data_IF_501830707203
#
_entry.id   IF_501830707203
#
_cell.length_a   1.000
_cell.length_b   1.000
_cell.length_c   1.000
_cell.angle_alpha   90.00
_cell.angle_beta   90.00
_cell.angle_gamma   90.00
#
_symmetry.space_group_name_H-M   'P 1'
#
loop_
_entity.id
_entity.type
_entity.pdbx_description
1 polymer ?
#
# COMPACT_ATOMS: atom_id res chain seq x y z
N UNK A 1 23.32 8.11 31.10
CA UNK A 1 23.09 7.10 30.28
C UNK A 1 23.46 5.32 29.69
N UNK A 2 22.93 4.51 29.96
CA UNK A 2 23.51 3.50 30.16
C UNK A 2 23.53 3.32 28.70
N UNK A 3 24.58 2.96 27.76
CA UNK A 3 24.54 2.69 26.58
C UNK A 3 24.17 1.15 25.70
N UNK A 4 23.04 1.25 24.90
CA UNK A 4 22.98 -0.54 24.82
C UNK A 4 23.22 -0.38 23.22
N UNK A 5 23.14 -1.68 22.58
CA UNK A 5 23.86 -1.92 21.20
C UNK A 5 22.51 -3.05 20.64
N UNK A 6 22.95 -2.82 19.26
CA UNK A 6 21.41 -3.72 18.42
C UNK A 6 22.17 -4.27 17.76
N UNK A 7 21.40 -5.54 17.82
CA UNK A 7 22.10 -6.61 16.87
C UNK A 7 20.73 -7.16 16.10
N UNK A 8 21.34 -7.78 14.71
CA UNK A 8 20.26 -8.47 14.46
C UNK A 8 20.59 -10.22 14.02
N UNK A 9 19.76 -10.96 13.73
CA UNK A 9 20.32 -12.04 12.78
C UNK A 9 19.75 -12.30 11.59
N UNK A 10 20.67 -13.40 11.07
CA UNK A 10 20.92 -13.29 9.55
C UNK A 10 21.15 -14.75 9.14
N UNK A 11 21.38 -15.17 7.82
CA UNK A 11 21.56 -16.29 7.72
C UNK A 11 22.96 -16.02 6.82
N UNK A 12 23.97 -16.47 6.82
CA UNK A 12 25.58 -16.63 6.32
C UNK A 12 25.84 -18.06 5.77
N UNK A 13 26.27 -18.22 4.83
CA UNK A 13 26.36 -19.83 4.46
C UNK A 13 26.09 -21.10 5.14
N UNK A 14 24.34 -20.74 4.85
CA UNK A 14 23.17 -21.44 5.57
C UNK A 14 23.54 -21.84 7.13
N UNK A 15 24.39 -21.11 8.01
CA UNK A 15 23.89 -20.98 9.08
C UNK A 15 23.84 -19.55 10.14
N UNK A 16 22.59 -19.58 11.02
CA UNK A 16 23.01 -18.30 11.51
C UNK A 16 23.75 -17.97 12.63
N UNK A 17 23.79 -16.68 11.66
CA UNK A 17 24.88 -15.54 12.35
C UNK A 17 24.03 -14.60 13.06
N UNK A 18 24.84 -13.60 14.13
CA UNK A 18 24.32 -12.38 14.23
C UNK A 18 25.06 -11.27 14.19
N UNK A 19 24.94 -9.97 13.85
CA UNK A 19 25.83 -8.69 13.40
C UNK A 19 25.28 -7.88 14.04
N UNK A 20 25.77 -6.82 14.37
CA UNK A 20 25.73 -5.50 15.02
C UNK A 20 24.91 -4.65 13.84
N UNK A 21 24.10 -4.04 14.48
CA UNK A 21 23.23 -2.76 13.48
C UNK A 21 24.18 -1.73 12.81
N UNK A 22 24.09 -1.31 11.51
CA UNK A 22 24.75 0.11 11.02
C UNK A 22 24.62 1.09 12.01
N UNK A 23 26.01 2.08 12.13
CA UNK A 23 25.61 3.15 12.68
C UNK A 23 26.15 3.42 14.10
N UNK A 24 26.19 2.37 14.61
CA UNK A 24 26.71 2.54 16.43
C UNK A 24 27.87 2.20 16.31
N UNK A 25 28.34 2.98 17.86
CA UNK A 25 30.08 3.01 18.20
C UNK A 25 30.08 2.47 19.56
N UNK A 26 30.99 2.39 20.11
CA UNK A 26 31.18 1.92 21.22
C UNK A 26 31.58 3.29 22.17
N UNK A 27 31.60 2.96 23.46
CA UNK A 27 31.87 4.55 25.04
C UNK A 27 33.27 4.61 24.48
N UNK A 28 33.87 4.50 24.09
CA UNK A 28 35.12 5.56 23.39
C UNK A 28 34.94 6.43 22.20
N UNK A 29 33.76 5.84 21.52
CA UNK A 29 33.65 6.74 20.29
C UNK A 29 33.57 5.97 18.76
N UNK A 30 34.68 4.90 18.94
CA UNK A 30 35.23 3.58 17.98
C UNK A 30 34.14 3.02 16.99
N UNK A 31 33.87 3.36 15.70
CA UNK A 31 32.54 2.57 15.49
C UNK A 31 32.73 1.27 15.14
N UNK A 32 31.16 0.66 15.11
CA UNK A 32 31.17 -0.63 15.30
C UNK A 32 31.20 -1.22 13.99
N UNK A 33 31.69 -1.79 13.27
CA UNK A 33 31.91 -2.77 12.14
C UNK A 33 30.95 -3.83 12.36
N UNK A 34 29.53 -3.51 11.30
CA UNK A 34 28.30 -4.49 10.91
C UNK A 34 28.89 -5.24 10.16
N UNK A 35 29.75 -5.72 10.14
CA UNK A 35 30.41 -7.07 8.99
C UNK A 35 30.99 -7.73 9.85
N UNK A 36 31.06 -7.15 11.29
CA UNK A 36 31.98 -8.94 12.02
C UNK A 36 30.86 -9.50 12.99
N UNK A 37 30.88 -10.75 13.09
CA UNK A 37 30.27 -11.86 13.68
C UNK A 37 29.91 -11.03 15.40
N UNK A 38 29.05 -11.29 15.75
CA UNK A 38 28.94 -10.89 17.43
C UNK A 38 28.76 -12.26 17.78
N UNK A 39 29.55 -12.86 19.01
CA UNK A 39 29.45 -13.86 19.31
C UNK A 39 28.09 -13.81 20.57
N UNK A 40 26.96 -14.48 20.78
CA UNK A 40 25.69 -14.10 21.70
C UNK A 40 25.10 -15.48 22.19
N UNK A 41 23.99 -15.31 23.03
CA UNK A 41 23.73 -16.42 23.72
C UNK A 41 23.14 -17.13 22.62
N UNK A 42 23.47 -18.28 22.18
CA UNK A 42 22.79 -19.60 21.13
C UNK A 42 21.43 -19.73 21.33
N UNK A 43 21.15 -19.88 22.15
CA UNK A 43 19.93 -20.82 22.73
C UNK A 43 18.88 -20.07 22.30
N UNK A 44 19.13 -18.76 22.84
CA UNK A 44 18.12 -17.39 22.93
C UNK A 44 18.11 -16.61 21.34
N UNK A 45 19.18 -17.02 20.49
CA UNK A 45 19.21 -16.78 19.11
C UNK A 45 18.52 -17.39 18.53
N UNK A 46 18.74 -18.76 18.73
CA UNK A 46 18.02 -19.30 18.00
C UNK A 46 16.35 -19.92 18.17
N UNK A 47 15.77 -19.13 18.98
CA UNK A 47 14.84 -19.32 19.42
C UNK A 47 13.68 -18.36 18.62
N UNK A 48 14.43 -17.48 18.19
CA UNK A 48 13.39 -16.80 17.47
C UNK A 48 13.59 -16.62 15.85
N UNK A 49 12.66 -16.21 14.68
CA UNK A 49 12.92 -16.48 13.49
C UNK A 49 14.94 -15.05 12.77
N UNK A 50 14.67 -16.16 11.69
CA UNK A 50 16.20 -15.61 11.32
C UNK A 50 15.48 -13.72 11.35
N UNK A 51 16.43 -12.85 11.48
CA UNK A 51 15.93 -10.90 10.99
C UNK A 51 15.54 -10.73 12.34
N UNK A 52 14.93 -11.23 13.06
CA UNK A 52 14.88 -10.55 15.06
C UNK A 52 15.56 -9.79 15.13
N UNK A 53 15.98 -8.50 15.52
CA UNK A 53 16.42 -7.58 16.33
C UNK A 53 16.55 -7.72 17.81
N UNK A 54 17.72 -7.96 18.49
CA UNK A 54 18.13 -7.80 19.95
C UNK A 54 19.04 -6.57 20.36
N UNK A 55 18.40 -6.33 21.76
CA UNK A 55 19.36 -5.39 22.30
C UNK A 55 20.44 -5.97 23.27
N UNK A 56 21.30 -5.38 22.99
CA UNK A 56 22.54 -5.72 24.50
C UNK A 56 22.99 -4.67 25.50
N UNK A 57 22.99 -4.67 26.45
CA UNK A 57 23.77 -3.22 27.34
C UNK A 57 25.25 -3.78 27.15
N UNK A 58 25.96 -4.81 27.07
CA UNK A 58 27.59 -4.95 26.56
C UNK A 58 27.50 -5.54 24.74
N UNK A 59 28.39 -4.33 24.80
CA UNK A 59 29.18 -5.65 23.40
C UNK A 59 30.72 -4.93 23.70
N UNK A 60 31.56 -6.08 23.50
CA UNK A 60 33.21 -5.86 23.18
C UNK A 60 33.78 -6.39 22.30
N UNK A 61 35.36 -5.89 22.00
CA UNK A 61 35.77 -6.38 20.51
C UNK A 61 36.86 -7.66 21.13
N UNK A 62 36.79 -8.37 20.47
CA UNK A 62 37.52 -9.94 20.67
C UNK A 62 37.81 -9.73 19.35
N UNK A 63 39.54 -10.75 19.36
CA UNK A 63 40.20 -11.11 18.03
C UNK A 63 39.29 -11.47 16.73
N UNK A 64 38.34 -11.75 16.67
CA UNK A 64 37.50 -11.95 15.51
C UNK A 64 36.17 -12.05 15.48
N UNK A 65 35.62 -11.54 16.37
CA UNK A 65 34.43 -11.32 16.77
C UNK A 65 34.24 -10.12 17.55
N UNK A 66 33.03 -9.90 18.00
CA UNK A 66 32.52 -9.18 19.42
C UNK A 66 31.68 -10.07 20.23
N UNK A 67 32.07 -9.62 21.13
CA UNK A 67 31.20 -10.74 22.44
C UNK A 67 30.06 -9.72 22.82
N UNK A 68 28.57 -10.48 23.01
CA UNK A 68 27.93 -9.33 23.53
C UNK A 68 27.34 -10.24 25.06
N UNK A 69 26.61 -9.64 25.67
CA UNK A 69 26.16 -9.79 27.14
C UNK A 69 24.82 -10.41 27.07
N UNK A 70 23.92 -10.12 27.69
CA UNK A 70 22.68 -10.94 27.38
C UNK A 70 22.15 -10.47 26.34
N UNK A 71 21.46 -10.57 25.64
CA UNK A 71 20.75 -10.50 24.41
C UNK A 71 18.98 -10.46 24.63
N UNK A 72 18.46 -9.65 24.36
CA UNK A 72 16.71 -9.22 24.60
C UNK A 72 16.16 -9.21 23.35
N UNK A 73 15.33 -9.96 22.55
CA UNK A 73 14.42 -9.70 21.54
C UNK A 73 14.08 -8.34 21.78
N UNK A 74 13.67 -7.68 20.43
CA UNK A 74 13.08 -6.00 20.40
C UNK A 74 12.00 -6.06 19.15
N UNK A 75 11.04 -5.25 19.19
CA UNK A 75 10.31 -4.82 18.01
C UNK A 75 9.59 -6.19 17.61
N UNK A 76 9.51 -7.04 18.40
CA UNK A 76 8.35 -8.01 18.11
C UNK A 76 7.30 -7.83 19.24
N UNK A 77 6.09 -8.43 19.02
CA UNK A 77 4.83 -8.14 19.62
C UNK A 77 4.66 -9.26 20.91
N UNK A 78 4.00 -8.29 22.19
CA UNK A 78 4.07 -8.76 23.55
C UNK A 78 3.61 -10.57 23.53
N UNK A 79 3.10 -10.81 22.70
CA UNK A 79 2.63 -12.32 22.93
C UNK A 79 3.25 -13.17 22.17
N UNK A 80 4.48 -12.71 21.32
CA UNK A 80 5.73 -13.35 20.78
C UNK A 80 6.63 -13.80 21.72
N UNK A 81 6.94 -13.41 22.73
CA UNK A 81 8.50 -13.24 23.65
C UNK A 81 8.20 -14.93 24.74
N UNK A 82 9.03 -15.38 24.29
CA UNK A 82 8.68 -17.14 24.77
C UNK A 82 9.22 -17.13 26.00
N UNK A 83 9.83 -16.14 26.70
CA UNK A 83 10.43 -16.76 27.94
C UNK A 83 9.99 -14.98 28.65
N UNK A 84 9.58 -14.70 29.72
CA UNK A 84 8.94 -13.31 30.43
C UNK A 84 10.36 -13.17 30.63
N UNK A 85 11.46 -13.78 31.25
CA UNK A 85 12.70 -13.41 31.73
C UNK A 85 13.74 -12.46 30.68
N UNK A 86 13.10 -12.48 29.08
CA UNK A 86 13.64 -12.05 28.15
C UNK A 86 13.25 -10.96 27.53
N UNK A 87 11.99 -10.55 28.24
CA UNK A 87 11.58 -9.49 27.57
C UNK A 87 12.41 -8.17 28.30
N UNK A 88 12.73 -7.14 27.24
CA UNK A 88 13.71 -5.99 27.25
C UNK A 88 12.85 -4.82 28.09
N UNK A 89 13.88 -4.24 29.21
CA UNK A 89 13.76 -3.14 29.69
C UNK A 89 12.95 -2.11 29.13
N UNK A 90 11.66 -1.03 29.46
CA UNK A 90 11.45 0.23 29.13
C UNK A 90 12.43 1.26 28.54
N UNK A 91 13.49 0.86 28.82
CA UNK A 91 15.01 1.93 29.04
C UNK A 91 15.63 1.60 27.04
N UNK A 92 15.52 -0.20 27.61
CA UNK A 92 16.03 -0.90 26.25
C UNK A 92 14.77 -0.47 24.85
N UNK A 93 13.80 -0.76 25.15
CA UNK A 93 13.23 -0.02 24.20
C UNK A 93 13.08 0.96 23.66
N UNK A 94 13.08 2.16 24.82
CA UNK A 94 13.18 3.48 24.50
C UNK A 94 14.52 3.95 23.71
N UNK A 95 15.91 3.39 24.32
CA UNK A 95 16.86 3.36 23.35
C UNK A 95 17.04 2.73 21.66
N UNK A 96 15.82 1.75 21.81
CA UNK A 96 15.91 0.74 20.40
C UNK A 96 15.15 2.06 19.41
N UNK A 97 13.51 2.93 19.99
CA UNK A 97 12.89 3.87 19.24
C UNK A 97 13.91 4.83 18.98
N UNK A 98 14.89 5.15 19.68
CA UNK A 98 15.92 6.65 19.57
C UNK A 98 16.52 5.94 18.79
N UNK A 99 17.33 4.62 18.46
CA UNK A 99 18.09 4.10 17.75
C UNK A 99 18.05 3.99 16.12
N UNK A 100 15.96 3.71 16.42
CA UNK A 100 15.81 3.51 14.32
C UNK A 100 14.44 5.12 14.62
N UNK A 101 15.10 6.27 15.11
CA UNK A 101 14.25 7.30 14.85
C UNK A 101 13.09 7.51 15.15
N UNK A 102 12.09 6.69 16.15
CA UNK A 102 10.81 6.68 16.29
C UNK A 102 10.32 7.14 17.45
N UNK A 103 11.54 8.38 18.36
CA UNK A 103 10.76 8.54 19.62
C UNK A 103 10.15 10.03 19.43
N UNK A 104 8.88 9.90 19.79
CA UNK A 104 7.95 11.30 20.19
C UNK A 104 8.50 11.59 21.67
N UNK A 105 9.21 12.94 21.67
CA UNK A 105 9.60 13.86 22.90
C UNK A 105 8.43 13.85 23.56
N UNK A 106 7.75 13.66 24.68
CA UNK A 106 6.92 14.60 25.25
C UNK A 106 7.51 14.93 26.67
N UNK A 107 7.40 16.04 26.93
CA UNK A 107 7.90 16.59 28.37
C UNK A 107 9.20 17.10 28.47
N UNK A 108 9.94 18.68 28.56
CA UNK A 108 10.06 19.25 29.90
C UNK A 108 10.01 20.33 28.95
N UNK A 109 9.08 21.49 30.58
CA UNK A 109 8.86 22.88 30.41
C UNK A 109 10.07 23.63 30.95
N UNK A 110 10.58 24.45 30.06
CA UNK A 110 11.67 25.37 30.55
C UNK A 110 12.76 26.24 29.66
N UNK A 111 12.19 27.37 29.54
CA UNK A 111 12.33 28.96 29.21
C UNK A 111 13.21 28.99 28.07
N UNK A 112 13.42 29.94 27.22
CA UNK A 112 14.26 31.01 26.94
C UNK A 112 14.91 30.69 25.45
N UNK A 113 14.70 31.54 24.78
CA UNK A 113 15.58 32.34 23.69
C UNK A 113 16.63 31.65 22.77
N UNK A 114 16.33 31.25 21.34
CA UNK A 114 17.34 31.89 20.66
C UNK A 114 16.68 31.01 18.99
N UNK A 115 16.53 32.18 18.06
CA UNK A 115 15.93 31.75 16.99
C UNK A 115 17.09 31.18 16.28
N UNK A 116 17.40 30.07 16.02
CA UNK A 116 18.03 29.25 14.52
C UNK A 116 17.07 29.08 13.85
N UNK A 117 16.80 29.23 12.38
CA UNK A 117 16.37 28.21 11.37
C UNK A 117 17.11 26.72 11.31
N UNK A 118 16.22 26.09 11.84
CA UNK A 118 16.56 24.76 11.63
C UNK A 118 15.53 23.85 10.71
N UNK A 119 15.77 23.58 9.12
CA UNK A 119 14.64 23.00 8.50
C UNK A 119 14.69 21.57 9.05
N UNK A 120 13.93 21.22 10.05
CA UNK A 120 13.74 19.76 10.63
C UNK A 120 13.34 18.48 9.17
N UNK A 121 14.16 18.88 8.74
CA UNK A 121 14.03 17.56 7.78
C UNK A 121 14.11 16.28 9.07
N UNK A 122 12.50 15.94 8.06
CA UNK A 122 11.66 15.22 9.05
C UNK A 122 12.61 13.43 8.51
N UNK A 123 13.27 12.60 9.20
CA UNK A 123 14.44 12.13 8.77
C UNK A 123 13.38 10.19 9.00
N UNK A 124 12.44 10.17 8.51
CA UNK A 124 11.38 9.14 8.03
C UNK A 124 12.14 8.32 7.47
N UNK A 125 12.00 7.35 7.57
CA UNK A 125 12.16 5.88 6.88
C UNK A 125 12.58 6.32 5.10
N UNK A 126 11.42 6.98 5.24
CA UNK A 126 11.62 7.70 3.54
C UNK A 126 12.88 8.69 3.42
N UNK A 127 12.99 9.44 3.92
CA UNK A 127 13.94 10.01 3.97
C UNK A 127 15.74 10.01 3.79
N UNK A 128 15.29 8.11 4.60
CA UNK A 128 16.86 7.85 4.04
C UNK A 128 16.56 7.21 2.84
N UNK A 129 15.14 6.76 2.16
CA UNK A 129 15.43 5.88 0.64
C UNK A 129 15.57 7.07 -0.15
N UNK A 130 15.50 8.52 -0.08
CA UNK A 130 15.38 9.45 -1.05
C UNK A 130 17.14 9.45 -1.62
N UNK A 131 18.49 8.88 -0.36
CA UNK A 131 19.33 9.30 -0.08
C UNK A 131 20.36 8.15 -0.24
N UNK A 132 19.96 6.90 0.28
CA UNK A 132 20.07 5.74 -0.26
C UNK A 132 19.99 4.88 -1.34
N UNK A 133 21.00 4.69 -2.36
CA UNK A 133 21.05 4.34 -3.57
C UNK A 133 21.35 2.64 -3.47
N UNK A 134 21.31 2.35 -2.48
CA UNK A 134 20.71 0.64 -2.15
C UNK A 134 19.25 -0.02 -2.36
N UNK A 135 18.79 1.27 -2.06
CA UNK A 135 17.22 0.77 -2.25
C UNK A 135 16.78 0.10 -3.27
N UNK A 136 16.46 -0.94 -2.68
CA UNK A 136 15.60 -2.17 -4.33
C UNK A 136 14.38 -2.02 -3.65
N UNK A 137 13.32 -1.12 -4.96
CA UNK A 137 12.20 -1.51 -4.88
C UNK A 137 11.74 -3.14 -4.89
N UNK A 138 11.13 -3.48 -4.24
CA UNK A 138 10.44 -4.85 -4.04
C UNK A 138 10.52 -5.56 -5.51
N UNK A 139 10.49 -6.78 -6.15
CA UNK A 139 10.03 -6.88 -7.16
C UNK A 139 8.54 -7.45 -6.86
N UNK A 140 7.50 -7.29 -8.00
CA UNK A 140 6.03 -7.50 -7.98
C UNK A 140 6.14 -9.08 -7.65
N UNK A 141 7.12 -10.29 -7.64
CA UNK A 141 7.15 -11.73 -7.20
C UNK A 141 5.89 -12.24 -8.94
N UNK A 142 5.57 -13.28 -8.46
CA UNK A 142 5.38 -14.12 -9.11
C UNK A 142 3.81 -14.47 -9.00
N UNK A 143 3.30 -13.91 -8.13
CA UNK A 143 1.75 -13.68 -8.14
C UNK A 143 1.14 -14.06 -9.03
N UNK A 144 0.88 -14.03 -10.60
CA UNK A 144 0.59 -13.93 -11.59
C UNK A 144 -0.11 -12.99 -11.84
N UNK A 145 0.21 -11.95 -11.51
CA UNK A 145 -0.19 -10.74 -11.72
C UNK A 145 1.03 -9.63 -12.28
N UNK A 146 0.33 -8.93 -13.46
CA UNK A 146 1.19 -8.23 -14.27
C UNK A 146 1.18 -7.01 -14.26
N UNK A 147 2.14 -6.00 -14.39
CA UNK A 147 2.09 -4.55 -14.37
C UNK A 147 3.58 -4.02 -15.40
N UNK A 148 3.71 -2.81 -15.29
CA UNK A 148 4.59 -2.30 -16.34
C UNK A 148 5.83 -2.17 -15.33
N UNK A 149 7.18 -1.98 -15.36
CA UNK A 149 8.17 -1.84 -14.35
C UNK A 149 8.13 -0.39 -14.28
N UNK A 150 7.79 0.20 -14.85
CA UNK A 150 7.69 1.97 -14.41
C UNK A 150 6.63 2.00 -13.60
N UNK A 151 5.13 1.52 -14.10
CA UNK A 151 3.93 1.95 -13.20
C UNK A 151 4.73 1.45 -12.06
N UNK A 152 5.33 0.45 -11.82
CA UNK A 152 5.43 -0.09 -10.24
C UNK A 152 6.30 -0.02 -9.33
N UNK A 153 7.24 0.67 -10.11
CA UNK A 153 8.84 1.76 -9.61
C UNK A 153 7.88 2.95 -9.05
N UNK A 154 6.98 3.62 -9.74
CA UNK A 154 6.25 5.18 -9.74
C UNK A 154 5.20 4.81 -8.23
N UNK A 155 4.64 3.78 -8.49
CA UNK A 155 3.64 3.39 -7.27
C UNK A 155 4.51 2.83 -5.86
N UNK A 156 5.52 2.25 -6.00
CA UNK A 156 5.77 2.25 -4.62
C UNK A 156 6.88 2.85 -4.47
N UNK A 157 7.33 3.78 -5.38
CA UNK A 157 8.17 4.93 -4.81
C UNK A 157 7.35 6.18 -4.31
N UNK A 158 5.98 6.59 -5.08
CA UNK A 158 5.50 7.51 -3.93
C UNK A 158 4.81 6.73 -2.60
N UNK A 159 4.06 5.68 -2.78
CA UNK A 159 3.91 5.27 -1.28
C UNK A 159 5.03 5.43 -0.49
N UNK A 160 5.91 5.17 -0.95
CA UNK A 160 7.33 5.33 0.44
C UNK A 160 7.23 6.95 0.69
N UNK A 161 7.63 7.73 -0.59
CA UNK A 161 7.78 8.86 -0.37
C UNK A 161 6.27 9.84 0.30
N UNK A 162 5.37 9.14 0.60
CA UNK A 162 4.31 9.88 1.00
C UNK A 162 3.63 10.81 -0.09
N UNK A 163 4.03 10.58 -1.68
CA UNK A 163 3.28 11.48 -2.65
C UNK A 163 2.29 10.79 -3.15
N UNK A 164 0.69 11.63 -2.39
CA UNK A 164 -0.81 11.38 -2.86
C UNK A 164 -0.44 10.82 -4.29
N UNK A 165 -0.89 9.96 -5.06
CA UNK A 165 -1.05 8.92 -6.12
C UNK A 165 -2.26 8.55 -6.79
N UNK A 166 -2.36 9.12 -7.95
CA UNK A 166 -3.85 8.46 -8.35
C UNK A 166 -3.90 7.80 -9.50
N UNK A 167 -4.24 6.21 -9.45
CA UNK A 167 -4.08 4.99 -10.60
C UNK A 167 -5.42 5.71 -11.58
N UNK A 168 -5.14 5.62 -12.80
CA UNK A 168 -6.19 5.95 -13.87
C UNK A 168 -6.07 4.90 -14.83
N UNK A 169 -7.26 4.34 -15.25
CA UNK A 169 -7.53 3.31 -16.26
C UNK A 169 -8.67 2.61 -16.46
N UNK A 170 -8.89 1.69 -17.04
CA UNK A 170 -10.21 1.31 -17.35
C UNK A 170 -10.74 -0.01 -16.19
N UNK A 171 -11.59 0.46 -15.75
CA UNK A 171 -12.23 -0.46 -15.21
C UNK A 171 -12.02 -2.39 -15.59
N UNK A 172 -11.54 -3.09 -13.83
CA UNK A 172 -11.25 -4.14 -14.43
C UNK A 172 -9.50 -4.29 -14.60
N UNK A 173 -8.46 -3.40 -14.59
CA UNK A 173 -7.23 -3.56 -14.81
C UNK A 173 -6.56 -3.54 -13.82
N UNK A 174 -7.14 -4.13 -12.28
CA UNK A 174 -6.59 -4.39 -10.96
C UNK A 174 -6.27 -3.39 -10.40
N UNK A 175 -6.36 -1.61 -10.47
CA UNK A 175 -5.88 -0.97 -9.90
C UNK A 175 -5.97 -1.22 -8.61
N UNK A 176 -6.92 -1.43 -7.72
CA UNK A 176 -7.27 -1.18 -6.65
C UNK A 176 -6.42 -2.88 -6.01
N UNK A 177 -6.06 -3.88 -6.64
CA UNK A 177 -5.23 -4.78 -6.19
C UNK A 177 -4.21 -4.63 -6.35
N UNK A 178 -3.60 -3.41 -7.22
CA UNK A 178 -1.29 -3.27 -7.27
C UNK A 178 -1.38 -2.75 -5.71
N UNK A 179 -2.52 -1.66 -5.82
CA UNK A 179 -2.45 -0.71 -4.39
C UNK A 179 -2.35 -2.27 -3.25
N UNK A 180 -3.06 -2.50 -2.89
CA UNK A 180 -3.31 -3.48 -1.86
C UNK A 180 -1.84 -4.74 -1.70
N UNK A 181 -1.18 -5.09 -3.35
CA UNK A 181 0.09 -5.60 -3.13
C UNK A 181 1.05 -4.75 -3.01
N UNK A 182 1.10 -3.91 -3.68
CA UNK A 182 2.23 -2.59 -3.18
C UNK A 182 2.20 -2.71 -1.83
N UNK A 183 1.61 -2.43 -1.17
CA UNK A 183 1.25 -2.41 0.87
C UNK A 183 1.60 -3.66 1.02
N UNK A 184 1.33 -4.42 0.87
CA UNK A 184 1.37 -5.76 1.04
C UNK A 184 3.32 -6.15 0.85
N UNK A 185 3.59 -5.74 0.56
CA UNK A 185 5.29 -5.77 -0.04
C UNK A 185 6.07 -5.08 0.84
N UNK A 186 5.25 -3.59 0.90
CA UNK A 186 6.16 -2.59 2.00
C UNK A 186 5.92 -2.99 3.15
N UNK A 187 5.02 -4.39 3.59
CA UNK A 187 4.69 -4.42 5.17
C UNK A 187 3.67 -3.05 5.94
N UNK A 188 3.37 -2.16 4.60
CA UNK A 188 2.45 -0.82 5.02
C UNK A 188 0.96 -1.12 5.10
N UNK A 189 0.33 -0.69 6.19
CA UNK A 189 -0.82 -1.54 6.37
C UNK A 189 -1.52 0.17 5.36
N UNK A 190 -2.84 -0.73 4.46
CA UNK A 190 -3.47 -0.18 3.70
C UNK A 190 -5.33 -0.24 4.04
N UNK A 191 -5.98 0.64 4.30
CA UNK A 191 -7.39 1.02 4.69
C UNK A 191 -7.79 1.33 3.10
N UNK A 192 -9.23 0.90 2.67
CA UNK A 192 -9.82 1.24 1.46
C UNK A 192 -11.33 1.50 2.09
N UNK A 193 -11.55 2.30 1.30
CA UNK A 193 -12.52 3.67 1.08
C UNK A 193 -13.24 3.38 -0.64
N UNK A 194 -13.99 2.42 -0.27
CA UNK A 194 -14.88 2.65 -1.95
C UNK A 194 -16.09 4.36 -1.77
N UNK A 195 -15.64 4.63 -2.86
CA UNK A 195 -16.16 6.13 -2.62
C UNK A 195 -17.00 6.17 -4.14
N UNK A 196 -16.74 4.89 -4.58
CA UNK A 196 -18.20 4.97 -5.53
C UNK A 196 -19.37 4.54 -4.81
N UNK A 197 -19.36 3.90 -3.96
CA UNK A 197 -20.84 3.46 -3.16
C UNK A 197 -21.46 4.52 -2.48
N UNK A 198 -20.22 5.81 -1.80
CA UNK A 198 -20.38 6.56 -0.93
C UNK A 198 -21.25 7.50 -1.48
N UNK A 199 -22.93 7.64 -0.77
CA UNK A 199 -23.55 8.47 -0.96
C UNK A 199 -23.46 9.71 -0.06
N UNK A 200 -23.35 9.85 1.11
CA UNK A 200 -23.20 10.98 1.60
C UNK A 200 -21.44 11.23 2.81
N UNK A 201 -20.65 11.38 1.77
CA UNK A 201 -18.87 11.64 1.99
C UNK A 201 -19.27 12.00 3.53
N UNK A 202 -19.83 13.11 4.39
CA UNK A 202 -19.97 13.77 5.74
C UNK A 202 -19.92 12.73 6.30
N UNK A 203 -20.92 11.54 6.32
CA UNK A 203 -21.25 10.85 7.15
C UNK A 203 -20.20 9.46 6.92
N UNK A 204 -19.67 9.25 6.16
CA UNK A 204 -18.36 8.60 5.97
C UNK A 204 -17.09 8.92 6.21
N UNK A 205 -17.02 9.77 5.79
CA UNK A 205 -15.40 10.60 6.05
C UNK A 205 -15.05 11.17 7.28
N UNK A 206 -16.16 11.64 7.90
CA UNK A 206 -16.20 12.56 9.47
C UNK A 206 -16.78 11.85 10.47
N UNK A 207 -18.11 11.34 10.19
CA UNK A 207 -18.50 11.11 11.18
C UNK A 207 -20.60 11.39 11.49
N UNK A 208 -20.76 11.17 12.20
CA UNK A 208 -22.35 11.14 12.41
C UNK A 208 -22.66 11.59 13.80
N UNK A 209 -24.27 12.67 14.33
CA UNK A 209 -24.25 12.92 15.27
C UNK A 209 -25.25 11.41 15.94
N UNK A 210 -25.30 11.09 16.93
CA UNK A 210 -26.06 9.76 17.49
C UNK A 210 -26.45 10.04 18.52
N UNK A 211 -28.12 10.07 18.80
CA UNK A 211 -28.37 9.83 20.23
C UNK A 211 -27.94 9.00 21.29
N UNK A 212 -27.25 8.93 22.61
CA UNK A 212 -27.16 8.52 23.51
C UNK A 212 -28.72 8.03 24.57
N UNK A 213 -28.58 6.94 24.94
CA UNK A 213 -29.71 7.15 26.60
C UNK A 213 -29.15 8.27 26.92
N UNK A 214 -30.75 8.74 27.43
CA UNK A 214 -30.74 10.16 28.33
C UNK A 214 -31.05 11.61 27.59
N UNK A 215 -30.33 11.57 25.98
CA UNK A 215 -30.98 12.39 25.11
C UNK A 215 -29.68 13.36 25.01
N UNK A 216 -28.66 12.66 25.00
CA UNK A 216 -27.35 13.34 24.80
C UNK A 216 -26.52 13.01 23.41
N UNK A 217 -26.99 14.12 22.96
CA UNK A 217 -26.01 14.01 21.37
C UNK A 217 -24.98 13.94 21.44
N UNK A 218 -24.15 12.61 20.86
CA UNK A 218 -22.79 12.59 20.21
C UNK A 218 -22.20 12.43 19.19
N UNK A 219 -21.17 12.93 19.05
CA UNK A 219 -20.76 13.37 17.65
C UNK A 219 -19.28 11.25 17.38
N UNK A 220 -19.92 10.88 16.66
CA UNK A 220 -19.45 9.47 16.60
C UNK A 220 -18.65 9.62 15.17
N UNK A 221 -17.01 9.85 15.01
CA UNK A 221 -16.30 9.68 14.09
C UNK A 221 -16.39 8.53 13.02
N UNK A 222 -16.27 8.95 11.89
CA UNK A 222 -16.07 7.99 10.74
C UNK A 222 -14.40 6.99 11.20
N UNK A 223 -14.58 6.11 10.41
CA UNK A 223 -13.43 4.90 10.42
C UNK A 223 -12.13 6.26 9.96
N UNK A 224 -12.54 6.70 9.27
CA UNK A 224 -11.57 7.71 8.05
C UNK A 224 -11.02 8.74 8.94
N UNK A 225 -11.25 9.17 9.85
CA UNK A 225 -10.96 10.37 10.89
C UNK A 225 -9.73 9.59 11.83
N UNK A 226 -9.67 8.21 11.73
CA UNK A 226 -8.75 7.46 12.87
C UNK A 226 -7.85 7.29 11.47
N UNK A 227 -8.18 6.33 10.52
CA UNK A 227 -6.81 6.14 9.70
C UNK A 227 -6.29 6.68 9.08
N UNK A 228 -6.59 8.33 9.19
CA UNK A 228 -5.62 9.18 8.45
C UNK A 228 -4.27 9.67 9.51
N UNK A 229 -5.20 9.75 10.71
CA UNK A 229 -4.22 10.08 11.65
C UNK A 229 -3.00 9.28 12.11
N UNK A 230 -3.06 7.94 11.46
CA UNK A 230 -1.84 6.79 11.55
C UNK A 230 -1.28 6.63 10.35
N UNK A 231 0.26 6.18 10.44
CA UNK A 231 0.91 5.86 9.75
C UNK A 231 0.20 5.11 8.36
N UNK A 232 0.28 4.54 7.16
CA UNK A 232 -0.21 3.71 6.21
C UNK A 232 -0.77 4.44 5.06
N UNK A 233 -1.17 3.72 4.42
CA UNK A 233 -1.96 4.00 3.07
C UNK A 233 -3.42 4.41 2.88
N UNK A 234 -4.50 5.21 3.06
CA UNK A 234 -5.80 5.02 2.81
C UNK A 234 -5.95 5.40 1.32
N UNK A 235 -6.63 4.14 1.26
CA UNK A 235 -6.54 4.01 -0.78
C UNK A 235 -8.28 4.40 -0.94
N UNK A 236 -8.44 5.46 -1.72
CA UNK A 236 -10.05 6.28 -2.10
C UNK A 236 -9.92 5.34 -3.36
N UNK A 237 -10.94 3.88 -3.49
CA UNK A 237 -11.41 3.25 -4.50
C UNK A 237 -12.40 4.26 -5.45
N UNK A 238 -12.49 4.09 -6.55
CA UNK A 238 -13.45 4.79 -7.29
C UNK A 238 -13.77 6.18 -7.22
N UNK A 239 -12.54 6.61 -7.21
CA UNK A 239 -12.70 8.22 -6.17
C UNK A 239 -13.61 9.22 -7.40
N UNK A 240 -13.29 8.73 -9.07
CA UNK A 240 -14.12 9.42 -9.87
C UNK A 240 -15.74 9.01 -9.64
N UNK A 241 -16.11 8.34 -8.90
CA UNK A 241 -17.46 8.31 -8.81
C UNK A 241 -18.58 8.95 -7.68
N UNK A 242 -17.28 9.70 -6.95
CA UNK A 242 -17.97 9.87 -5.36
C UNK A 242 -18.73 11.22 -5.58
N UNK A 243 -19.35 12.07 -4.83
CA UNK A 243 -19.85 13.38 -4.85
C UNK A 243 -19.27 14.35 -4.90
N UNK A 244 -19.32 14.59 -6.09
CA UNK A 244 -17.83 15.71 -6.44
C UNK A 244 -17.22 16.91 -5.42
N UNK A 245 -18.31 17.74 -4.87
CA UNK A 245 -18.41 18.92 -4.46
C UNK A 245 -17.81 18.59 -2.57
N UNK A 246 -19.00 18.06 -1.94
CA UNK A 246 -18.60 17.51 -1.10
C UNK A 246 -17.32 16.39 -0.40
N UNK A 247 -16.90 15.83 -1.39
CA UNK A 247 -16.07 14.66 -1.22
C UNK A 247 -14.75 15.81 -1.31
N UNK A 248 -14.95 16.79 -2.04
CA UNK A 248 -13.39 17.90 -2.58
C UNK A 248 -13.34 18.76 -1.46
N UNK A 249 -14.43 19.06 -0.57
CA UNK A 249 -14.18 19.82 0.12
C UNK A 249 -14.04 19.33 1.70
N UNK A 250 -13.64 18.16 1.32
CA UNK A 250 -13.43 17.04 2.91
C UNK A 250 -11.81 16.96 2.39
N UNK A 251 -12.01 16.47 1.01
CA UNK A 251 -10.13 16.08 1.16
C UNK A 251 -9.20 17.07 1.03
N UNK A 252 -9.76 18.05 0.49
CA UNK A 252 -8.53 19.20 -0.25
C UNK A 252 -7.88 19.60 0.98
N UNK A 253 -8.06 19.97 1.98
CA UNK A 253 -7.51 19.73 3.44
C UNK A 253 -6.46 18.92 3.85
N UNK A 254 -6.55 17.69 3.77
CA UNK A 254 -5.85 16.53 3.86
C UNK A 254 -4.92 16.47 2.83
N UNK A 255 -5.17 16.89 1.65
CA UNK A 255 -4.27 16.41 0.38
C UNK A 255 -3.12 16.95 0.35
N UNK A 256 -3.71 18.36 0.92
CA UNK A 256 -2.74 19.58 0.36
C UNK A 256 -1.38 19.84 1.65
N UNK A 257 -0.55 21.16 1.53
CA UNK A 257 -0.01 21.15 2.69
C UNK A 257 -0.45 21.22 4.17
N UNK A 258 -1.52 21.74 4.61
CA UNK A 258 -1.90 21.69 5.71
C UNK A 258 -2.35 20.24 5.84
N UNK A 259 -1.92 19.20 5.50
CA UNK A 259 -2.43 18.05 6.06
C UNK A 259 -3.68 17.97 7.45
N UNK A 260 -4.58 18.31 7.03
CA UNK A 260 -5.61 18.46 8.22
C UNK A 260 -6.91 18.25 7.85
N UNK A 261 -8.15 17.93 8.73
CA UNK A 261 -9.46 17.45 7.90
C UNK A 261 -9.91 18.42 9.03
N UNK A 262 -11.02 19.75 8.63
CA UNK A 262 -11.81 20.29 9.54
C UNK A 262 -12.82 19.25 9.86
N UNK A 263 -13.63 19.24 11.13
CA UNK A 263 -14.26 18.61 11.37
C UNK A 263 -15.40 19.54 12.09
N UNK A 264 -15.88 20.49 11.79
CA UNK A 264 -16.82 21.56 12.21
C UNK A 264 -17.94 20.99 12.40
N UNK A 265 -18.11 19.89 12.19
CA UNK A 265 -20.06 19.21 12.28
C UNK A 265 -19.85 18.88 13.62
N UNK A 266 -18.96 18.29 14.12
CA UNK A 266 -18.61 17.53 15.70
C UNK A 266 -19.07 18.31 16.79
N UNK A 267 -18.89 19.93 16.51
CA UNK A 267 -19.53 20.86 17.79
C UNK A 267 -19.26 20.69 19.12
N UNK A 268 -19.22 21.49 19.71
CA UNK A 268 -18.06 21.66 21.02
C UNK A 268 -16.58 22.56 20.61
N UNK A 269 -15.68 22.33 21.80
CA UNK A 269 -14.44 22.98 21.95
C UNK A 269 -13.27 21.90 21.43
N UNK A 270 -13.49 20.87 21.47
CA UNK A 270 -12.51 19.57 21.03
C UNK A 270 -12.92 18.88 19.53
N UNK A 271 -11.19 18.62 19.43
CA UNK A 271 -11.39 18.18 17.85
C UNK A 271 -12.20 18.90 16.71
N UNK A 272 -11.62 20.12 16.62
CA UNK A 272 -12.27 20.79 15.57
C UNK A 272 -11.11 20.52 13.98
N UNK A 273 -9.96 19.94 14.33
CA UNK A 273 -9.54 19.69 13.24
C UNK A 273 -8.86 18.16 13.57
N UNK A 274 -8.31 17.72 12.60
CA UNK A 274 -7.46 16.45 12.99
C UNK A 274 -6.29 16.12 11.52
N UNK A 275 -5.48 16.14 12.78
CA UNK A 275 -4.12 15.99 11.61
C UNK A 275 -3.86 14.53 11.09
N UNK A 276 -3.34 14.86 9.98
CA UNK A 276 -3.09 14.06 9.08
C UNK A 276 -1.54 13.44 9.38
N UNK A 277 -1.06 11.99 9.59
CA UNK A 277 -0.71 11.45 10.23
C UNK A 277 0.59 11.57 9.01
N UNK A 278 1.97 12.40 9.46
CA UNK A 278 3.09 12.74 7.92
C UNK A 278 3.34 11.39 7.53
N UNK A 279 3.33 9.69 7.79
CA UNK A 279 3.54 9.05 7.42
C UNK A 279 1.94 7.86 6.54
N UNK A 280 1.04 8.80 6.62
CA UNK A 280 -0.23 8.38 5.85
C UNK A 280 0.05 9.28 4.29
N UNK A 281 -0.39 8.05 3.46
CA UNK A 281 0.12 8.27 2.29
C UNK A 281 -1.57 8.20 1.48
N UNK A 282 -2.24 9.00 0.41
CA UNK A 282 -3.22 8.82 0.01
C UNK A 282 -3.04 8.59 -1.61
N UNK A 283 -3.69 7.29 -1.75
CA UNK A 283 -3.92 6.85 -3.02
C UNK A 283 -5.28 6.57 -3.48
N UNK A 284 -5.25 6.88 -4.72
CA UNK A 284 -6.86 7.08 -5.38
C UNK A 284 -6.23 6.17 -6.52
N UNK A 285 -7.89 5.66 -6.74
CA UNK A 285 -8.25 4.64 -8.17
C UNK A 285 -8.98 5.42 -8.82
N UNK A 286 -8.87 5.83 -10.05
CA UNK A 286 -10.54 6.53 -11.16
C UNK A 286 -10.30 5.49 -12.10
N UNK A 287 -11.64 5.34 -12.58
CA UNK A 287 -11.87 5.06 -14.23
C UNK A 287 -12.65 6.52 -15.08
N UNK A 288 -11.55 6.80 -15.89
CA UNK A 288 -11.16 7.83 -17.18
C UNK A 288 -11.35 7.37 -18.18
N UNK A 289 -12.69 7.57 -18.82
CA UNK A 289 -13.42 7.33 -20.18
C UNK A 289 -14.74 7.95 -20.07
N UNK A 290 -15.32 8.16 -21.48
CA UNK A 290 -16.83 8.63 -22.29
C UNK A 290 -17.38 7.54 -21.67
N UNK A 291 -17.18 6.80 -21.86
CA UNK A 291 -18.21 5.66 -21.40
C UNK A 291 -18.68 4.65 -19.54
N UNK A 292 -18.04 5.60 -18.78
CA UNK A 292 -18.38 5.57 -17.41
C UNK A 292 -19.54 6.40 -17.18
N UNK A 293 -20.61 6.02 -17.20
CA UNK A 293 -22.41 6.63 -17.13
C UNK A 293 -21.63 6.62 -15.38
N UNK A 294 -22.04 7.44 -14.97
CA UNK A 294 -22.06 7.70 -13.81
C UNK A 294 -20.76 8.18 -13.24
N UNK A 295 -19.43 8.34 -13.94
CA UNK A 295 -18.01 9.19 -13.49
C UNK A 295 -18.32 10.69 -14.03
N UNK A 296 -18.34 11.77 -12.88
CA UNK A 296 -18.75 13.05 -13.28
C UNK A 296 -16.67 13.10 -13.88
N UNK A 297 -16.94 14.78 -14.37
CA UNK A 297 -15.96 14.84 -14.92
C UNK A 297 -14.93 15.26 -13.19
N UNK A 298 -14.06 14.39 -13.01
CA UNK A 298 -13.39 14.91 -11.84
C UNK A 298 -12.43 16.45 -12.02
N UNK A 299 -12.64 17.00 -10.90
CA UNK A 299 -12.17 18.38 -10.98
C UNK A 299 -10.61 18.68 -10.77
N UNK A 300 -10.16 19.15 -11.85
CA UNK A 300 -8.48 19.59 -12.04
C UNK A 300 -7.99 19.65 -10.59
N UNK A 301 -8.53 20.79 -9.63
CA UNK A 301 -7.88 20.63 -8.48
C UNK A 301 -7.96 19.80 -7.60
N UNK A 302 -8.60 19.05 -7.83
CA UNK A 302 -8.26 17.45 -7.41
C UNK A 302 -7.36 16.38 -7.42
N UNK A 303 -7.65 16.45 -9.11
CA UNK A 303 -6.27 15.64 -9.68
C UNK A 303 -4.74 16.26 -9.68
N UNK A 304 -4.63 17.79 -9.97
CA UNK A 304 -3.59 18.15 -9.22
C UNK A 304 -2.82 18.29 -8.00
N UNK A 305 -3.73 17.31 -7.06
CA UNK A 305 -3.24 16.94 -5.70
C UNK A 305 -2.60 15.56 -5.57
N UNK A 306 -2.79 15.07 -6.49
CA UNK A 306 -2.14 13.65 -7.18
C UNK A 306 -0.94 13.26 -7.61
N UNK A 307 -0.34 12.41 -7.78
CA UNK A 307 0.58 12.19 -8.79
C UNK A 307 -0.15 11.08 -9.87
N UNK A 308 -0.21 11.21 -10.85
CA UNK A 308 -1.17 10.51 -12.37
C UNK A 308 -0.51 9.82 -12.02
N UNK A 309 -0.80 8.24 -12.26
CA UNK A 309 -0.56 7.08 -13.01
C UNK A 309 -1.32 6.28 -14.01
N UNK A 310 -1.07 6.05 -15.11
CA UNK A 310 -2.32 5.27 -16.33
C UNK A 310 -1.95 4.24 -16.21
N UNK A 311 -2.41 2.89 -15.69
CA UNK A 311 -1.93 1.83 -16.05
C UNK A 311 -3.09 1.57 -17.99
N UNK A 312 -2.78 1.10 -18.65
CA UNK A 312 -3.04 0.60 -19.82
C UNK A 312 -3.23 -1.08 -19.70
N UNK A 313 -4.06 -1.76 -20.45
CA UNK A 313 -4.11 -2.72 -20.74
C UNK A 313 -3.18 -3.84 -21.13
N UNK A 314 -2.70 -4.92 -20.23
CA UNK A 314 -2.02 -5.89 -20.45
C UNK A 314 -1.62 -6.28 -21.90
N UNK A 315 0.03 -6.09 -22.14
CA UNK A 315 0.35 -6.38 -22.86
C UNK A 315 -0.62 -8.07 -23.84
N UNK A 316 -0.89 -8.27 -25.04
CA UNK A 316 -1.38 -9.53 -25.11
C UNK A 316 -0.38 -11.04 -24.36
N UNK A 317 0.91 -10.76 -24.77
CA UNK A 317 1.98 -12.42 -24.69
C UNK A 317 2.20 -11.82 -22.68
N UNK A 318 1.68 -11.06 -22.10
CA UNK A 318 1.78 -11.14 -20.59
C UNK A 318 0.17 -11.71 -20.08
N UNK A 319 -1.39 -11.32 -20.75
CA UNK A 319 -2.22 -11.60 -20.73
C UNK A 319 -2.48 -13.03 -20.57
N UNK A 320 -1.28 -13.39 -22.02
CA UNK A 320 -1.84 -14.83 -22.00
C UNK A 320 -0.97 -15.89 -20.88
N UNK A 321 0.16 -15.49 -20.60
CA UNK A 321 0.54 -15.77 -19.06
C UNK A 321 -0.23 -15.92 -18.14
N UNK A 322 -0.87 -14.45 -17.69
CA UNK A 322 -1.44 -14.31 -16.53
C UNK A 322 -2.35 -15.28 -16.72
N UNK A 323 -3.74 -15.76 -17.74
CA UNK A 323 -4.91 -16.80 -17.75
C UNK A 323 -3.78 -18.40 -17.91
N UNK A 324 -3.19 -18.71 -18.42
CA UNK A 324 -2.40 -19.86 -18.16
C UNK A 324 -2.04 -20.37 -16.53
N UNK A 325 -1.43 -18.89 -16.05
CA UNK A 325 -0.91 -19.36 -14.62
C UNK A 325 -2.35 -19.56 -13.38
N UNK A 326 -3.71 -18.04 -14.12
CA UNK A 326 -4.51 -18.23 -12.94
C UNK A 326 -5.42 -19.38 -13.26
N UNK A 327 -5.71 -19.31 -14.16
CA UNK A 327 -6.60 -20.32 -14.57
C UNK A 327 -6.99 -21.81 -14.85
N UNK A 328 -5.26 -22.24 -15.15
CA UNK A 328 -4.99 -23.57 -15.17
C UNK A 328 -5.04 -23.98 -17.03
N UNK A 329 -5.34 -22.82 -18.22
CA UNK A 329 -5.75 -23.38 -19.04
C UNK A 329 -4.76 -23.31 -20.37
N UNK A 330 -5.06 -24.02 -21.27
CA UNK A 330 -3.93 -24.00 -22.40
C UNK A 330 -3.23 -22.78 -22.67
N UNK A 331 -2.29 -22.28 -23.22
CA UNK A 331 -1.48 -21.56 -24.34
C UNK A 331 -2.33 -21.02 -25.06
N UNK A 332 -3.05 -21.70 -25.58
CA UNK A 332 -3.60 -22.16 -27.01
C UNK A 332 -5.14 -21.05 -26.68
N UNK A 333 -5.42 -21.49 -25.87
CA UNK A 333 -7.14 -20.75 -25.35
C UNK A 333 -6.61 -19.50 -24.82
N UNK A 334 -5.90 -19.35 -24.16
CA UNK A 334 -5.40 -17.99 -23.29
C UNK A 334 -5.05 -17.31 -24.69
N UNK A 335 -3.99 -17.35 -26.31
CA UNK A 335 -4.46 -16.72 -27.24
C UNK A 335 -5.08 -16.64 -27.58
N UNK A 336 -6.07 -17.65 -27.75
CA UNK A 336 -7.68 -16.98 -28.77
C UNK A 336 -8.04 -15.80 -27.69
N UNK A 337 -8.52 -16.37 -26.75
CA UNK A 337 -9.48 -15.43 -25.68
C UNK A 337 -8.29 -13.80 -25.67
N UNK A 338 -7.04 -13.71 -25.28
CA UNK A 338 -6.74 -12.72 -25.21
C UNK A 338 -7.03 -12.02 -26.85
N UNK A 339 -6.87 -12.52 -28.05
CA UNK A 339 -6.89 -12.19 -29.55
C UNK A 339 -8.20 -11.53 -29.60
N UNK A 340 -9.66 -12.19 -29.44
CA UNK A 340 -11.03 -11.82 -29.16
C UNK A 340 -10.83 -10.34 -28.32
N UNK A 341 -10.34 -10.70 -26.97
CA UNK A 341 -10.31 -9.16 -26.15
C UNK A 341 -9.72 -7.80 -26.88
N UNK A 342 -8.55 -8.20 -27.25
CA UNK A 342 -7.72 -7.49 -28.18
C UNK A 342 -8.49 -6.93 -29.55
N UNK A 343 -9.33 -7.55 -29.67
CA UNK A 343 -9.66 -7.35 -31.09
C UNK A 343 -11.55 -6.45 -30.68
N UNK A 344 -12.14 -6.77 -29.73
CA UNK A 344 -12.88 -5.86 -28.84
C UNK A 344 -12.21 -4.55 -28.09
N UNK A 345 -11.09 -4.64 -27.61
CA UNK A 345 -10.66 -3.44 -27.29
C UNK A 345 -10.58 -2.35 -28.35
N UNK A 346 -9.59 -2.55 -29.42
CA UNK A 346 -9.64 -1.97 -30.88
C UNK A 346 -10.83 -1.60 -31.19
N UNK A 347 -12.23 -2.16 -31.25
CA UNK A 347 -13.33 -1.71 -32.20
C UNK A 347 -13.83 -0.58 -30.75
N UNK A 348 -13.98 -1.07 -29.35
CA UNK A 348 -14.29 0.14 -28.41
C UNK A 348 -13.00 1.47 -29.13
N UNK A 349 -11.73 1.57 -28.55
CA UNK A 349 -11.23 2.78 -28.83
C UNK A 349 -11.45 3.29 -30.66
N UNK A 350 -12.28 2.73 -31.71
CA UNK A 350 -12.37 3.16 -32.36
C UNK A 350 -14.19 4.02 -32.49
N UNK A 351 -14.94 3.21 -31.45
CA UNK A 351 -16.12 3.52 -31.13
C UNK A 351 -16.98 2.53 -31.76
N UNK A 352 -17.10 1.85 -32.06
CA UNK A 352 -17.47 0.91 -33.27
C UNK A 352 -18.17 -0.23 -31.88
N UNK A 353 -17.65 -0.24 -30.75
CA UNK A 353 -18.89 -0.73 -29.65
C UNK A 353 -19.29 0.21 -28.53
N UNK A 354 -19.55 -0.01 -27.58
CA UNK A 354 -19.85 1.02 -26.27
C UNK A 354 -19.05 0.66 -25.40
N UNK A 355 -18.83 -0.85 -25.21
CA UNK A 355 -18.05 -1.41 -23.59
C UNK A 355 -16.81 -2.00 -24.35
N UNK A 356 -15.74 -1.86 -23.64
CA UNK A 356 -14.04 -2.68 -23.34
C UNK A 356 -14.42 -3.79 -22.71
N UNK A 357 -13.34 -4.78 -23.08
CA UNK A 357 -13.14 -5.79 -22.32
C UNK A 357 -11.88 -5.64 -21.58
N UNK A 358 -12.05 -6.18 -20.40
CA UNK A 358 -11.02 -5.89 -19.26
C UNK A 358 -10.35 -7.05 -19.31
N UNK A 359 -9.12 -7.52 -18.39
CA UNK A 359 -8.82 -8.77 -18.12
C UNK A 359 -9.56 -9.15 -17.51
N UNK A 360 -10.78 -8.71 -16.54
CA UNK A 360 -11.66 -9.35 -15.71
C UNK A 360 -12.37 -10.40 -16.14
N UNK A 361 -12.75 -10.41 -17.44
CA UNK A 361 -13.37 -10.73 -18.08
C UNK A 361 -13.06 -12.03 -19.07
N UNK A 362 -11.23 -11.53 -19.09
CA UNK A 362 -10.79 -12.93 -19.41
C UNK A 362 -10.45 -14.10 -18.72
N UNK A 363 -10.51 -13.22 -17.54
CA UNK A 363 -10.30 -14.64 -16.34
C UNK A 363 -11.57 -15.21 -16.63
N UNK A 364 -13.00 -14.67 -16.15
CA UNK A 364 -14.45 -15.21 -16.29
C UNK A 364 -13.92 -16.32 -17.46
N UNK A 365 -14.06 -15.83 -18.61
CA UNK A 365 -13.86 -16.81 -19.71
C UNK A 365 -12.78 -17.95 -19.48
N UNK A 366 -11.57 -17.91 -19.04
CA UNK A 366 -10.66 -18.99 -18.29
C UNK A 366 -11.16 -19.60 -17.36
N UNK A 367 -11.88 -19.07 -16.42
CA UNK A 367 -12.31 -19.91 -15.75
C UNK A 367 -13.22 -20.43 -16.31
N UNK A 368 -14.20 -20.40 -17.08
CA UNK A 368 -15.39 -21.22 -17.57
C UNK A 368 -14.28 -22.17 -18.28
N UNK A 369 -13.84 -21.83 -19.02
CA UNK A 369 -12.80 -23.25 -20.08
C UNK A 369 -12.05 -24.08 -18.77
N UNK A 370 -11.68 -23.62 -17.85
CA UNK A 370 -11.12 -24.49 -17.33
C UNK A 370 -11.92 -25.93 -16.53
N UNK A 371 -13.14 -25.53 -16.46
CA UNK A 371 -14.09 -26.26 -15.76
C UNK A 371 -14.50 -27.06 -16.63
N UNK A 372 -14.29 -26.99 -18.10
CA UNK A 372 -14.32 -27.89 -19.39
C UNK A 372 -15.28 -27.50 -20.21
N UNK A 373 -15.63 -26.00 -20.11
CA UNK A 373 -16.86 -25.02 -20.91
C UNK A 373 -16.01 -25.37 -22.33
N UNK A 374 -16.47 -25.37 -23.31
CA UNK A 374 -16.49 -24.72 -25.00
C UNK A 374 -16.04 -23.40 -24.71
N UNK A 375 -14.66 -23.06 -25.66
CA UNK A 375 -13.98 -22.11 -25.79
C UNK A 375 -14.87 -20.95 -26.41
N UNK A 376 -15.97 -21.50 -27.26
CA UNK A 376 -16.70 -20.54 -28.30
C UNK A 376 -17.84 -19.60 -26.99
N UNK A 377 -18.48 -20.74 -26.30
CA UNK A 377 -19.78 -21.25 -25.58
C UNK A 377 -19.11 -20.03 -24.10
N UNK A 378 -18.28 -20.96 -23.54
CA UNK A 378 -17.46 -19.73 -22.62
C UNK A 378 -17.55 -18.22 -22.94
N UNK A 379 -16.43 -17.74 -23.85
CA UNK A 379 -16.77 -16.26 -24.65
C UNK A 379 -18.32 -15.95 -24.87
N UNK A 380 -19.13 -16.21 -25.22
CA UNK A 380 -20.67 -15.99 -25.46
C UNK A 380 -21.02 -16.14 -24.37
N UNK A 381 -20.98 -16.66 -23.22
CA UNK A 381 -21.58 -16.65 -22.05
C UNK A 381 -21.14 -15.39 -21.11
N UNK A 382 -19.79 -15.12 -21.38
CA UNK A 382 -19.02 -13.76 -20.44
C UNK A 382 -19.27 -12.45 -21.03
N UNK A 383 -19.03 -12.57 -22.47
CA UNK A 383 -19.02 -11.40 -23.16
C UNK A 383 -20.16 -10.75 -24.11
N UNK A 384 -21.51 -12.00 -24.18
CA UNK A 384 -22.18 -11.08 -25.23
C UNK A 384 -23.48 -10.10 -23.91
N UNK A 385 -23.42 -10.45 -22.60
CA UNK A 385 -23.86 -9.93 -22.23
C UNK A 385 -23.88 -8.19 -21.76
N UNK A 386 -22.59 -8.34 -21.56
CA UNK A 386 -22.08 -7.18 -21.71
C UNK A 386 -22.10 -6.15 -23.12
N UNK A 387 -23.03 -6.27 -24.18
CA UNK A 387 -23.31 -5.77 -25.50
C UNK A 387 -24.98 -5.81 -25.75
N UNK A 388 -25.48 -4.54 -26.02
CA UNK A 388 -26.67 -4.58 -26.15
C UNK A 388 -26.86 -5.10 -27.67
N UNK A 389 -28.35 -5.47 -28.36
CA UNK A 389 -28.93 -5.76 -29.50
C UNK A 389 -28.86 -7.73 -29.25
N UNK A 390 -29.03 -8.29 -30.43
CA UNK A 390 -29.45 -9.57 -30.43
C UNK A 390 -28.09 -10.26 -30.96
N UNK A 391 -28.14 -11.40 -31.60
CA UNK A 391 -26.64 -12.47 -31.69
C UNK A 391 -26.46 -12.14 -33.32
N UNK A 392 -27.89 -11.38 -34.15
CA UNK A 392 -27.58 -11.33 -35.33
C UNK A 392 -27.47 -9.51 -35.52
N UNK A 393 -27.45 -8.68 -34.70
CA UNK A 393 -27.63 -7.38 -34.93
C UNK A 393 -26.98 -6.61 -33.79
N UNK A 394 -26.88 -5.47 -33.65
CA UNK A 394 -26.49 -4.64 -32.61
C UNK A 394 -25.22 -4.80 -32.45
N UNK A 395 -24.55 -4.38 -31.49
CA UNK A 395 -23.01 -4.63 -30.94
C UNK A 395 -22.75 -5.89 -30.69
N UNK A 396 -24.01 -6.84 -30.02
CA UNK A 396 -24.01 -8.14 -29.79
C UNK A 396 -23.63 -9.40 -30.76
N UNK A 397 -24.33 -8.54 -32.35
CA UNK A 397 -24.05 -9.06 -34.04
C UNK A 397 -22.46 -9.27 -33.78
N UNK A 398 -21.83 -7.67 -33.73
CA UNK A 398 -20.23 -7.19 -33.91
C UNK A 398 -19.52 -8.72 -32.91
N UNK A 399 -19.47 -8.75 -31.76
CA UNK A 399 -19.14 -9.57 -30.68
C UNK A 399 -19.47 -10.93 -31.10
N UNK A 400 -20.34 -11.51 -31.97
CA UNK A 400 -20.76 -12.77 -31.89
C UNK A 400 -19.60 -13.03 -33.53
N UNK A 401 -19.80 -12.23 -34.33
CA UNK A 401 -18.98 -12.15 -35.30
C UNK A 401 -17.63 -11.82 -34.91
N UNK A 402 -16.55 -11.59 -34.13
CA UNK A 402 -15.14 -11.37 -33.66
C UNK A 402 -15.14 -12.28 -33.30
N UNK A 403 -16.30 -13.53 -32.26
CA UNK A 403 -15.76 -14.70 -31.60
C UNK A 403 -16.14 -15.86 -32.13
N UNK A 404 -16.78 -15.77 -33.07
CA UNK A 404 -17.06 -16.56 -34.48
C UNK A 404 -15.49 -17.04 -35.80
N UNK A 405 -14.93 -15.43 -36.04
CA UNK A 405 -13.77 -15.60 -36.42
C UNK A 405 -12.06 -16.19 -35.93
N UNK A 406 -12.40 -15.82 -34.64
CA UNK A 406 -11.26 -16.15 -33.68
C UNK A 406 -9.84 -17.57 -34.76
#
# INVERSE_FOLDING_TARGET
MEKYYFLRTLVEEGRQRCKALNGQTFEDGTKIDSTVNVSADRSLRDAYPTGTTFVTDMLKPASKYYQAGNIFPIGILDADYRDPKHKPTEEMVRAYEIFIGTSTSSYDSGSSDEKKDTKTSSKTLLGKMKTNPEFKIPSIGSEGFYVDSDVWYLLMRNIQNQVNTMLIGATGGGKTELVLLACKKLGISCSVYDMGSMYDPVAGLLGVHRLQKGGVSVFDYAKFTRDISKPGVVLLDELSRAPVTTTNNILFPCLDSRRKLPVEIAGGEDLREIEVHPECCFVATANVGVEYTGTMSMDRALVGRFFPIELSYMPPEQENKVLVKRCGISLSDATIITKVANSLRNMYNKQEISSSISTRETLMVGDLVADGWDLVRAMELVLLPLFEGTRSDGERGIVCRVISSR
#
